data_IF_278487154549
#
_entry.id   IF_278487154549
#
_cell.length_a   1.000
_cell.length_b   1.000
_cell.length_c   1.000
_cell.angle_alpha   90.00
_cell.angle_beta   90.00
_cell.angle_gamma   90.00
#
_symmetry.space_group_name_H-M   'P 1'
#
loop_
_entity.id
_entity.type
_entity.pdbx_description
1 polymer ?
#
# COMPACT_ATOMS: atom_id res chain seq x y z
N UNK A 1 48.97 40.90 60.27
CA UNK A 1 47.40 41.39 60.09
C UNK A 1 47.46 41.66 58.22
N UNK A 2 47.24 40.14 57.75
CA UNK A 2 47.38 40.08 56.24
C UNK A 2 45.74 39.64 55.98
N UNK A 3 44.75 40.15 55.22
CA UNK A 3 43.47 39.83 54.52
C UNK A 3 43.73 39.14 53.52
N UNK A 4 42.95 38.39 53.35
CA UNK A 4 42.66 37.11 52.24
C UNK A 4 41.68 37.83 51.51
N UNK A 5 42.16 38.46 50.30
CA UNK A 5 40.65 38.60 49.19
C UNK A 5 40.76 37.05 48.58
N UNK A 6 39.21 36.83 48.38
CA UNK A 6 38.92 36.03 47.23
C UNK A 6 38.07 36.38 46.30
N UNK A 7 38.73 36.09 45.07
CA UNK A 7 38.44 36.15 43.78
C UNK A 7 37.21 35.58 43.64
N UNK A 8 36.02 35.90 43.21
CA UNK A 8 35.23 35.39 42.50
C UNK A 8 35.45 35.11 41.47
N UNK A 9 35.30 34.22 40.90
CA UNK A 9 35.19 33.98 39.39
C UNK A 9 33.97 33.64 38.91
N UNK A 10 33.27 34.67 38.07
CA UNK A 10 31.66 34.41 37.71
C UNK A 10 32.12 33.74 36.02
N UNK A 11 31.97 32.27 35.86
CA UNK A 11 31.76 31.91 34.30
C UNK A 11 30.46 32.16 33.72
N UNK A 12 30.54 32.90 32.15
CA UNK A 12 29.29 32.52 31.70
C UNK A 12 28.70 31.97 31.25
N UNK A 13 27.15 31.43 31.52
CA UNK A 13 27.05 30.06 31.14
C UNK A 13 25.78 30.70 29.99
N UNK A 14 26.43 31.22 29.12
CA UNK A 14 25.95 31.51 27.66
C UNK A 14 26.53 31.20 26.68
N UNK A 15 27.18 30.19 26.20
CA UNK A 15 27.09 29.47 24.78
C UNK A 15 26.80 27.53 24.23
N UNK A 16 26.03 27.07 25.18
CA UNK A 16 25.76 25.62 24.56
C UNK A 16 24.65 25.24 24.14
N UNK A 17 23.35 26.84 24.12
CA UNK A 17 22.59 26.61 23.50
C UNK A 17 21.99 26.94 22.01
N UNK A 18 23.24 27.59 21.82
CA UNK A 18 22.87 28.11 19.76
C UNK A 18 23.84 27.46 18.95
N UNK A 19 24.79 26.26 19.47
CA UNK A 19 25.28 24.98 19.04
C UNK A 19 24.47 23.84 18.62
N UNK A 20 23.84 23.62 19.66
CA UNK A 20 22.94 22.57 19.71
C UNK A 20 21.66 22.73 18.48
N UNK A 21 21.17 23.58 18.46
CA UNK A 21 20.46 24.07 17.75
C UNK A 21 20.17 24.14 16.03
N UNK A 22 21.83 24.52 15.64
CA UNK A 22 22.24 24.81 14.70
C UNK A 22 22.90 23.23 14.51
N UNK A 23 23.21 22.56 14.98
CA UNK A 23 23.56 21.16 14.73
C UNK A 23 22.13 20.31 14.16
N UNK A 24 21.44 20.39 14.85
CA UNK A 24 19.60 20.04 14.91
C UNK A 24 19.24 20.35 13.28
N UNK A 25 19.37 21.56 12.94
CA UNK A 25 18.76 22.29 11.86
C UNK A 25 19.41 21.73 10.52
N UNK A 26 21.18 21.47 10.79
CA UNK A 26 21.67 21.52 9.98
C UNK A 26 21.94 19.69 9.27
N UNK A 27 21.32 19.11 10.46
CA UNK A 27 20.85 17.52 10.12
C UNK A 27 19.41 17.59 9.33
N UNK A 28 18.20 18.34 10.11
CA UNK A 28 17.15 18.26 8.99
C UNK A 28 17.27 18.67 7.91
N UNK A 29 18.13 19.75 7.36
CA UNK A 29 18.58 20.01 5.95
C UNK A 29 19.03 18.73 5.12
N UNK A 30 19.87 18.51 5.68
CA UNK A 30 20.74 17.47 4.90
C UNK A 30 19.80 16.35 4.94
N UNK A 31 19.32 15.76 5.60
CA UNK A 31 18.36 14.54 5.41
C UNK A 31 17.49 14.86 4.30
N UNK A 32 16.69 16.47 4.20
CA UNK A 32 15.84 16.45 3.79
C UNK A 32 16.36 16.16 1.65
N UNK A 33 17.40 16.56 2.19
CA UNK A 33 18.41 16.42 0.64
C UNK A 33 18.76 14.94 -0.03
N UNK A 34 18.49 13.99 1.13
CA UNK A 34 18.99 12.53 0.66
C UNK A 34 17.91 12.08 -1.19
N UNK A 35 19.17 11.07 -1.54
CA UNK A 35 18.62 10.70 -2.32
C UNK A 35 17.02 9.84 -2.38
N UNK A 36 17.12 9.52 -0.89
CA UNK A 36 15.79 8.39 -1.16
C UNK A 36 14.46 8.86 0.00
N UNK A 37 14.91 10.09 0.24
CA UNK A 37 13.67 10.71 1.16
C UNK A 37 12.76 11.86 0.50
N UNK A 38 11.69 10.91 1.09
CA UNK A 38 10.21 11.44 0.60
C UNK A 38 9.95 12.66 1.78
N UNK A 39 9.56 13.84 1.07
CA UNK A 39 10.12 15.26 2.22
C UNK A 39 8.38 15.52 1.85
N UNK A 40 7.62 14.89 3.42
CA UNK A 40 5.99 16.07 3.25
C UNK A 40 6.19 17.49 3.75
N UNK A 41 5.60 18.34 2.84
CA UNK A 41 5.50 19.60 2.85
C UNK A 41 3.98 19.94 4.02
N UNK A 42 4.41 20.98 4.64
CA UNK A 42 2.96 21.42 5.53
C UNK A 42 2.48 21.93 4.65
N UNK A 43 1.14 21.75 4.76
CA UNK A 43 0.11 22.38 3.88
C UNK A 43 -1.26 23.15 5.47
N UNK A 44 -1.84 24.06 4.67
CA UNK A 44 -2.79 24.47 5.95
C UNK A 44 -4.27 23.60 5.11
N UNK A 45 -4.49 23.47 4.02
CA UNK A 45 -5.87 22.75 3.75
C UNK A 45 -5.30 21.34 2.98
N UNK A 46 -6.11 20.31 3.13
CA UNK A 46 -6.09 18.97 2.83
C UNK A 46 -6.21 18.96 0.88
N UNK A 47 -5.43 18.44 0.43
CA UNK A 47 -5.75 18.58 -1.44
C UNK A 47 -7.22 17.24 -1.17
N UNK A 48 -7.63 18.20 -2.72
CA UNK A 48 -8.86 17.14 -3.61
C UNK A 48 -8.21 15.79 -4.01
N UNK A 49 -8.58 15.11 -3.09
CA UNK A 49 -8.27 13.75 -3.41
C UNK A 49 -8.68 12.86 -4.72
N UNK A 50 -9.93 14.16 -5.06
CA UNK A 50 -10.34 13.57 -6.63
C UNK A 50 -9.48 14.30 -7.59
N UNK A 51 -9.04 15.38 -7.38
CA UNK A 51 -8.29 16.20 -8.45
C UNK A 51 -7.11 15.89 -8.54
N UNK A 52 -6.85 14.45 -7.93
CA UNK A 52 -5.19 13.25 -8.29
C UNK A 52 -3.99 14.46 -7.98
N UNK A 53 -3.18 14.27 -8.83
CA UNK A 53 -2.22 14.55 -9.50
C UNK A 53 -1.86 16.54 -9.92
N UNK A 54 -3.53 16.76 -10.21
CA UNK A 54 -3.29 18.05 -10.59
C UNK A 54 -3.85 19.35 -9.25
N UNK A 55 -3.97 18.62 -7.92
CA UNK A 55 -4.38 19.49 -7.43
C UNK A 55 -2.82 20.32 -6.82
N UNK A 56 -3.25 21.85 -6.69
CA UNK A 56 -1.96 22.54 -6.30
C UNK A 56 -0.92 22.27 -5.27
N UNK A 57 -1.53 21.74 -4.45
CA UNK A 57 -0.88 21.56 -3.02
C UNK A 57 0.59 20.55 -3.66
N UNK A 58 0.47 20.04 -4.45
CA UNK A 58 1.63 19.44 -4.82
C UNK A 58 2.28 19.93 -5.56
N UNK A 59 2.17 21.21 -6.19
CA UNK A 59 3.18 21.72 -6.58
C UNK A 59 4.58 22.38 -5.65
N UNK A 60 4.32 22.15 -4.25
CA UNK A 60 5.17 22.55 -3.29
C UNK A 60 6.03 21.44 -2.71
N UNK A 61 5.16 20.15 -3.10
CA UNK A 61 5.90 18.64 -2.92
C UNK A 61 7.08 18.44 -3.84
N UNK A 62 8.37 18.42 -3.17
CA UNK A 62 9.14 17.88 -3.93
C UNK A 62 9.15 16.21 -4.10
N UNK A 63 9.26 15.75 -5.63
CA UNK A 63 9.45 14.66 -5.92
C UNK A 63 10.38 13.89 -5.60
N UNK A 64 9.95 11.95 -4.93
CA UNK A 64 10.69 11.23 -4.97
C UNK A 64 10.35 10.26 -6.12
N UNK A 65 11.50 10.31 -6.81
CA UNK A 65 11.70 9.65 -7.78
C UNK A 65 12.39 7.64 -7.71
N UNK A 66 11.46 6.84 -7.84
CA UNK A 66 11.73 5.57 -7.37
C UNK A 66 11.55 4.87 -8.78
N UNK A 67 12.78 4.09 -8.80
CA UNK A 67 12.76 2.62 -9.62
C UNK A 67 12.43 1.41 -9.24
N UNK A 68 11.33 0.85 -9.18
CA UNK A 68 10.88 -0.42 -8.66
C UNK A 68 11.06 -1.65 -10.13
N UNK A 69 11.63 -2.27 -9.20
CA UNK A 69 12.37 -3.70 -10.29
C UNK A 69 11.99 -5.01 -10.26
N UNK A 70 11.95 -5.59 -10.84
CA UNK A 70 11.94 -6.76 -11.04
C UNK A 70 10.36 -7.46 -10.97
N UNK A 71 8.96 -6.25 -11.39
CA UNK A 71 8.00 -6.76 -11.21
C UNK A 71 7.49 -7.64 -12.58
N UNK A 72 6.59 -8.75 -12.14
CA UNK A 72 6.34 -9.46 -13.37
C UNK A 72 4.65 -8.82 -13.92
N UNK A 73 4.59 -8.74 -15.82
CA UNK A 73 4.10 -8.49 -16.42
C UNK A 73 4.24 -6.96 -16.82
N UNK A 74 5.05 -6.41 -15.93
CA UNK A 74 5.58 -4.96 -16.55
C UNK A 74 6.60 -4.69 -17.76
N UNK A 75 6.60 -5.51 -18.59
CA UNK A 75 7.28 -6.72 -19.75
C UNK A 75 6.64 -6.33 -20.38
N UNK A 76 7.27 -6.53 -22.00
CA UNK A 76 6.62 -6.33 -23.21
C UNK A 76 5.47 -7.53 -23.36
N UNK A 77 5.22 -8.65 -22.57
CA UNK A 77 4.74 -9.75 -22.48
C UNK A 77 4.32 -10.20 -21.21
N UNK A 78 2.91 -10.56 -21.08
CA UNK A 78 2.63 -11.16 -19.96
C UNK A 78 3.62 -12.46 -18.90
N UNK A 79 3.82 -11.83 -18.04
CA UNK A 79 4.86 -12.68 -17.19
C UNK A 79 6.23 -12.32 -17.13
N UNK A 80 6.85 -11.60 -17.82
CA UNK A 80 7.97 -10.74 -18.55
C UNK A 80 7.80 -10.02 -17.29
N UNK A 81 9.42 -10.35 -16.34
CA UNK A 81 9.71 -9.14 -15.56
C UNK A 81 10.64 -8.00 -15.88
N UNK A 82 9.95 -6.81 -15.30
CA UNK A 82 10.54 -5.29 -15.76
C UNK A 82 10.25 -4.57 -15.02
N UNK A 83 11.44 -3.06 -14.94
CA UNK A 83 10.80 -2.37 -14.25
C UNK A 83 10.08 -0.91 -14.19
N UNK A 84 9.28 -0.84 -13.15
CA UNK A 84 8.23 0.65 -13.74
C UNK A 84 9.03 1.59 -12.59
N UNK A 85 8.46 2.87 -13.04
CA UNK A 85 9.04 4.32 -12.49
C UNK A 85 7.98 4.69 -11.64
N UNK A 86 8.03 4.77 -10.29
CA UNK A 86 6.96 5.23 -9.52
C UNK A 86 7.64 7.02 -8.93
N UNK A 87 6.79 8.23 -9.13
CA UNK A 87 6.53 9.25 -8.01
C UNK A 87 6.06 9.27 -6.92
N UNK A 88 6.46 10.19 -5.95
CA UNK A 88 5.84 10.05 -4.74
C UNK A 88 6.04 11.36 -4.01
N UNK A 89 4.67 11.94 -4.01
CA UNK A 89 5.11 13.21 -2.95
C UNK A 89 4.32 13.18 -1.68
N UNK A 90 4.83 13.73 -0.99
CA UNK A 90 4.23 13.97 0.17
C UNK A 90 3.59 15.43 0.61
N UNK A 91 2.13 15.53 1.44
CA UNK A 91 2.30 16.66 2.32
C UNK A 91 1.36 16.22 3.27
N UNK A 92 1.25 17.20 4.68
CA UNK A 92 0.36 17.23 5.68
C UNK A 92 -0.16 18.20 6.21
N UNK A 93 -1.17 18.15 7.21
CA UNK A 93 -1.87 18.95 7.92
C UNK A 93 -1.38 18.76 9.29
N UNK A 94 -1.99 19.73 10.25
CA UNK A 94 -2.28 19.57 11.72
C UNK A 94 -2.47 17.77 12.31
N UNK A 95 -2.99 16.98 11.96
CA UNK A 95 -2.99 15.93 12.00
C UNK A 95 -3.33 14.70 11.23
N UNK A 96 -3.16 14.95 9.80
CA UNK A 96 -2.65 14.31 8.49
C UNK A 96 -1.99 14.16 7.74
N UNK A 97 -1.28 12.66 7.36
CA UNK A 97 -0.59 12.68 6.10
C UNK A 97 -1.14 12.45 4.88
N UNK A 98 -0.80 13.05 3.82
CA UNK A 98 -1.13 12.68 2.20
C UNK A 98 -0.43 12.45 1.42
N UNK A 99 -0.04 11.37 0.66
CA UNK A 99 0.38 11.04 -0.38
C UNK A 99 -0.18 10.87 -1.61
N UNK A 100 0.83 11.36 -2.79
CA UNK A 100 0.23 11.44 -3.76
C UNK A 100 1.86 10.11 -4.35
N UNK A 101 0.87 8.87 -4.87
CA UNK A 101 1.65 7.80 -5.23
C UNK A 101 1.55 7.63 -6.85
N UNK A 102 2.73 7.74 -7.66
CA UNK A 102 1.98 7.67 -9.56
C UNK A 102 3.14 6.46 -9.37
N UNK A 103 2.76 5.71 -10.37
CA UNK A 103 3.35 4.71 -11.02
C UNK A 103 3.15 4.15 -12.87
N UNK A 104 3.98 3.91 -13.61
CA UNK A 104 4.12 3.48 -14.82
C UNK A 104 3.00 2.21 -14.88
N UNK A 105 2.33 2.06 -15.77
CA UNK A 105 1.46 0.62 -15.67
C UNK A 105 0.84 0.84 -16.99
N UNK A 106 1.13 -0.25 -17.85
CA UNK A 106 0.35 0.06 -19.49
C UNK A 106 -0.82 -0.03 -19.52
N UNK A 107 -1.20 -1.15 -18.87
CA UNK A 107 -2.79 -1.57 -18.97
C UNK A 107 -3.16 -0.91 -17.60
N UNK A 108 -4.13 -1.25 -16.99
CA UNK A 108 -5.63 -1.23 -16.78
C UNK A 108 -5.77 -2.46 -16.19
N UNK A 109 -5.86 -3.56 -15.12
CA UNK A 109 -6.29 -4.52 -14.76
C UNK A 109 -6.66 -4.40 -13.52
N UNK A 110 -8.34 -5.02 -13.73
CA UNK A 110 -8.99 -5.01 -12.14
C UNK A 110 -9.68 -6.35 -12.88
N UNK A 111 -9.27 -7.75 -13.04
CA UNK A 111 -10.02 -8.51 -13.79
C UNK A 111 -9.38 -9.81 -13.00
N UNK A 112 -9.77 -9.86 -11.47
CA UNK A 112 -9.39 -10.84 -10.97
C UNK A 112 -10.92 -11.93 -10.93
N UNK A 113 -9.82 -12.70 -11.43
CA UNK A 113 -10.72 -14.22 -11.56
C UNK A 113 -12.14 -14.26 -11.80
N UNK A 114 -12.44 -13.69 -12.58
CA UNK A 114 -14.28 -13.72 -13.34
C UNK A 114 -14.50 -14.98 -13.68
N UNK A 115 -15.91 -14.95 -13.34
CA UNK A 115 -16.40 -16.33 -14.14
C UNK A 115 -16.76 -15.86 -15.77
N UNK A 116 -16.48 -16.73 -16.77
CA UNK A 116 -16.60 -16.63 -17.86
C UNK A 116 -17.89 -17.59 -18.46
N UNK A 117 -18.67 -17.08 -19.66
CA UNK A 117 -19.94 -18.08 -20.08
C UNK A 117 -19.66 -18.72 -21.16
N UNK A 118 -18.98 -20.07 -21.41
CA UNK A 118 -18.56 -20.86 -22.62
C UNK A 118 -20.13 -20.72 -23.65
N UNK A 119 -19.20 -21.08 -24.86
CA UNK A 119 -20.43 -21.52 -25.95
C UNK A 119 -21.04 -22.49 -25.95
N UNK A 120 -21.14 -23.37 -24.97
CA UNK A 120 -22.28 -24.40 -24.29
C UNK A 120 -23.00 -23.72 -23.53
N UNK A 121 -23.41 -22.55 -22.96
CA UNK A 121 -24.13 -22.20 -22.32
C UNK A 121 -23.48 -22.27 -20.32
N UNK A 122 -22.29 -22.96 -20.05
CA UNK A 122 -22.06 -23.42 -19.03
C UNK A 122 -21.21 -22.09 -18.23
N UNK A 123 -20.10 -21.90 -17.24
CA UNK A 123 -19.93 -21.06 -16.39
C UNK A 123 -18.46 -21.47 -15.97
N UNK A 124 -17.43 -21.11 -16.26
CA UNK A 124 -16.26 -21.17 -15.83
C UNK A 124 -15.69 -20.42 -15.17
N UNK A 125 -14.68 -20.21 -14.36
CA UNK A 125 -13.67 -19.63 -13.24
C UNK A 125 -13.12 -19.39 -13.86
N UNK A 126 -12.17 -17.72 -14.73
CA UNK A 126 -11.33 -17.79 -15.60
C UNK A 126 -9.68 -17.63 -14.85
N UNK A 127 -9.12 -18.89 -14.52
CA UNK A 127 -7.89 -18.79 -13.96
C UNK A 127 -6.74 -19.41 -14.94
N UNK A 128 -4.72 -18.69 -14.58
CA UNK A 128 -4.69 -18.61 -15.58
C UNK A 128 -3.69 -20.19 -15.18
N UNK A 129 -3.67 -21.42 -16.37
CA UNK A 129 -3.56 -22.71 -16.19
C UNK A 129 -2.26 -22.79 -16.12
N UNK A 130 -1.01 -21.55 -15.61
CA UNK A 130 0.54 -21.50 -15.62
C UNK A 130 0.72 -21.32 -13.69
N UNK A 131 -0.56 -20.81 -13.50
CA UNK A 131 -0.66 -20.23 -11.74
C UNK A 131 -0.16 -21.68 -10.96
N UNK A 132 0.99 -21.68 -10.63
CA UNK A 132 1.17 -22.66 -9.60
C UNK A 132 1.18 -21.71 -8.05
N UNK A 133 0.30 -21.46 -7.85
CA UNK A 133 -0.09 -20.60 -6.63
C UNK A 133 0.10 -19.57 -6.19
N UNK A 134 -0.45 -19.01 -7.55
CA UNK A 134 -0.44 -17.62 -7.20
C UNK A 134 0.22 -16.05 -7.59
N UNK A 135 1.18 -16.83 -8.11
CA UNK A 135 2.73 -15.68 -8.79
C UNK A 135 2.57 -15.46 -10.31
N UNK A 136 1.79 -16.03 -10.75
CA UNK A 136 1.73 -16.13 -12.14
C UNK A 136 0.46 -16.28 -12.84
N UNK A 137 -0.46 -15.88 -12.02
CA UNK A 137 -2.13 -15.49 -11.89
C UNK A 137 -1.79 -13.95 -12.62
N UNK A 138 -2.43 -14.03 -14.57
CA UNK A 138 -2.84 -12.83 -15.28
C UNK A 138 -4.09 -12.49 -15.30
N UNK A 139 -5.17 -13.19 -14.28
CA UNK A 139 -6.03 -12.65 -14.45
C UNK A 139 -6.41 -12.09 -12.83
N UNK A 140 -5.56 -11.32 -12.78
CA UNK A 140 -5.27 -10.66 -11.39
C UNK A 140 -5.74 -8.86 -11.91
N UNK A 141 -5.35 -8.70 -10.23
CA UNK A 141 -6.05 -6.88 -10.08
C UNK A 141 -4.60 -6.12 -9.62
N UNK A 142 -4.37 -4.54 -10.39
CA UNK A 142 -3.61 -3.77 -9.84
C UNK A 142 -3.13 -3.42 -8.62
N UNK A 143 -1.82 -3.41 -8.10
CA UNK A 143 -2.36 -3.04 -6.38
C UNK A 143 -0.84 -2.45 -6.52
N UNK A 144 -0.73 -1.50 -5.16
CA UNK A 144 0.74 -1.12 -4.37
C UNK A 144 0.54 -1.47 -3.43
N UNK A 145 1.95 -1.67 -2.40
CA UNK A 145 1.85 -1.50 -1.68
C UNK A 145 2.80 -0.81 -1.01
N UNK A 146 3.01 -0.56 0.70
CA UNK A 146 3.68 0.65 1.29
C UNK A 146 3.86 -0.59 2.79
N UNK A 147 5.26 -0.49 3.30
CA UNK A 147 5.41 -0.97 4.18
C UNK A 147 6.20 0.28 5.35
N UNK A 148 5.84 -0.04 6.77
CA UNK A 148 6.69 0.75 7.44
C UNK A 148 7.42 -0.40 8.59
N UNK A 149 8.32 0.09 8.94
CA UNK A 149 8.26 -0.84 10.38
C UNK A 149 7.87 0.30 11.87
N UNK A 150 7.22 -0.32 12.26
CA UNK A 150 6.82 0.47 13.96
C UNK A 150 7.92 0.71 14.75
N UNK A 151 7.66 1.57 14.77
CA UNK A 151 8.84 1.98 16.28
C UNK A 151 10.16 1.53 16.30
N UNK A 152 10.44 1.76 14.70
CA UNK A 152 11.64 0.99 14.76
C UNK A 152 11.93 -0.08 15.17
N UNK A 153 11.06 -1.11 15.18
CA UNK A 153 11.44 -2.71 15.64
C UNK A 153 12.09 -3.14 15.25
N UNK A 154 12.38 -2.94 13.26
CA UNK A 154 13.26 -4.14 12.63
C UNK A 154 14.64 -3.32 12.08
N UNK A 155 15.79 -3.53 12.94
CA UNK A 155 16.89 -2.68 13.07
C UNK A 155 17.66 -2.83 11.85
N UNK A 156 17.66 -4.44 10.55
CA UNK A 156 17.95 -4.44 9.53
C UNK A 156 17.16 -3.50 8.55
N UNK A 157 16.02 -2.93 8.75
CA UNK A 157 15.39 -2.41 8.21
C UNK A 157 16.43 -0.85 7.00
N UNK A 158 17.30 -0.57 8.02
CA UNK A 158 18.13 0.67 7.99
C UNK A 158 18.88 0.42 6.84
N UNK A 159 19.47 -0.72 6.60
CA UNK A 159 20.26 -1.43 5.40
C UNK A 159 19.53 -2.27 4.47
N UNK A 160 19.06 -2.86 5.01
CA UNK A 160 18.01 -4.21 3.91
C UNK A 160 16.64 -3.53 3.67
N UNK A 161 15.81 -2.57 3.56
CA UNK A 161 14.56 -1.66 3.42
C UNK A 161 13.93 -3.11 3.55
N UNK A 162 13.15 -2.95 2.37
CA UNK A 162 11.68 -3.97 2.52
C UNK A 162 11.91 -5.43 2.47
N UNK A 163 13.34 -5.49 2.07
CA UNK A 163 13.87 -6.90 2.00
C UNK A 163 13.76 -7.43 3.31
N UNK A 164 13.91 -6.67 4.38
CA UNK A 164 14.32 -7.04 5.91
C UNK A 164 12.47 -7.42 6.41
N UNK A 165 11.65 -7.48 5.82
CA UNK A 165 9.93 -7.57 6.29
C UNK A 165 9.66 -8.72 5.60
N UNK A 166 10.29 -9.01 4.26
CA UNK A 166 9.04 -10.03 3.56
C UNK A 166 10.24 -11.24 2.90
N UNK A 167 9.27 -12.35 3.07
CA UNK A 167 10.19 -13.76 2.28
C UNK A 167 11.54 -14.01 2.91
N UNK A 168 11.57 -13.52 3.76
CA UNK A 168 12.67 -14.21 4.89
C UNK A 168 12.99 -15.76 4.68
N UNK A 169 11.64 -16.39 4.78
CA UNK A 169 11.47 -17.86 4.77
C UNK A 169 11.28 -18.66 2.99
N UNK A 170 11.69 -19.65 2.72
CA UNK A 170 11.79 -20.21 1.76
C UNK A 170 10.85 -21.74 1.94
N UNK A 171 10.36 -21.68 3.05
CA UNK A 171 9.30 -22.68 3.39
C UNK A 171 8.24 -22.83 2.83
N UNK A 172 7.58 -21.69 1.70
CA UNK A 172 6.43 -21.29 1.42
C UNK A 172 7.19 -20.34 0.67
N UNK A 173 6.66 -20.55 -1.12
CA UNK A 173 7.10 -19.91 -2.26
C UNK A 173 6.74 -18.61 -2.41
N UNK A 174 5.02 -18.87 -1.98
CA UNK A 174 4.60 -17.03 -2.45
C UNK A 174 4.22 -16.58 -1.14
N UNK A 175 4.11 -15.42 -0.93
CA UNK A 175 2.74 -14.74 0.27
C UNK A 175 3.30 -14.88 1.35
N UNK A 176 4.58 -15.34 1.79
CA UNK A 176 4.66 -15.53 3.61
C UNK A 176 5.63 -14.34 3.67
N UNK A 177 4.72 -13.77 4.47
CA UNK A 177 5.23 -12.16 4.97
C UNK A 177 5.36 -12.40 6.55
N UNK A 178 6.36 -12.14 6.86
CA UNK A 178 6.97 -11.77 8.33
C UNK A 178 8.23 -11.58 8.82
N UNK A 179 8.50 -11.35 10.03
CA UNK A 179 9.76 -10.46 10.49
C UNK A 179 10.41 -11.19 11.01
N UNK A 180 11.77 -10.73 11.23
CA UNK A 180 12.88 -11.70 11.19
C UNK A 180 12.90 -12.49 12.98
N UNK A 181 12.60 -11.99 13.94
CA UNK A 181 12.68 -11.94 15.43
C UNK A 181 11.15 -11.44 15.92
N UNK A 182 10.43 -11.73 17.28
CA UNK A 182 9.52 -11.46 17.82
C UNK A 182 10.02 -9.95 18.11
N UNK A 183 9.14 -9.09 18.34
CA UNK A 183 8.59 -8.32 19.25
C UNK A 183 9.33 -7.22 17.65
N UNK A 184 9.53 -7.65 16.18
CA UNK A 184 9.46 -6.94 15.63
C UNK A 184 8.28 -6.86 14.65
N UNK A 185 7.81 -6.24 14.02
CA UNK A 185 6.37 -5.22 13.78
C UNK A 185 6.43 -4.43 12.54
N UNK A 186 5.68 -4.73 11.54
CA UNK A 186 5.42 -3.94 10.36
C UNK A 186 3.92 -3.32 10.03
N UNK A 187 3.88 -2.20 9.72
CA UNK A 187 2.44 -1.44 9.50
C UNK A 187 2.47 -1.99 7.50
N UNK A 188 1.48 -2.33 7.03
CA UNK A 188 1.26 -2.70 6.00
C UNK A 188 0.35 -2.15 5.12
N UNK A 189 0.26 -1.24 4.11
CA UNK A 189 -1.07 -0.25 3.58
C UNK A 189 -1.22 -1.11 1.78
N UNK A 190 -1.85 -1.85 1.38
CA UNK A 190 -1.90 -2.78 0.48
C UNK A 190 -3.41 -1.68 -0.01
N UNK A 191 -3.06 -1.43 -1.02
CA UNK A 191 -4.25 -0.73 -2.04
C UNK A 191 -4.06 -1.80 -2.77
N UNK A 192 -5.66 -2.20 -3.37
CA UNK A 192 -5.97 -2.93 -4.71
C UNK A 192 -6.95 -2.21 -5.31
N UNK A 193 -6.63 -2.82 -6.83
CA UNK A 193 -7.57 -1.57 -7.31
C UNK A 193 -8.96 -2.24 -7.56
N UNK A 194 -9.49 -3.67 -7.51
CA UNK A 194 -11.04 -4.12 -7.71
C UNK A 194 -11.59 -4.38 -6.34
N UNK A 195 -10.68 -4.42 -5.09
CA UNK A 195 -11.51 -5.08 -3.84
C UNK A 195 -11.19 -3.48 -3.22
N UNK A 196 -10.63 -2.77 -2.27
CA UNK A 196 -10.54 -1.49 -1.79
C UNK A 196 -10.77 0.12 -2.74
N UNK A 197 -9.87 -0.11 -3.48
CA UNK A 197 -10.04 1.08 -4.12
C UNK A 197 -11.73 1.69 -4.16
N UNK A 198 -12.01 0.40 -5.16
CA UNK A 198 -13.79 0.91 -5.65
C UNK A 198 -14.37 1.33 -4.41
N UNK A 199 -13.92 1.84 -2.96
CA UNK A 199 -14.86 1.82 -2.10
C UNK A 199 -14.05 2.95 -1.13
N UNK A 200 -13.13 3.60 -1.70
CA UNK A 200 -11.87 4.54 -1.30
C UNK A 200 -11.22 4.19 -0.06
N UNK A 201 -10.78 2.82 0.25
CA UNK A 201 -10.02 2.45 1.15
C UNK A 201 -8.56 2.13 0.31
N UNK A 202 -7.36 1.97 1.38
CA UNK A 202 -6.42 1.06 1.44
C UNK A 202 -7.11 0.31 2.52
N UNK A 203 -6.40 -1.10 2.58
CA UNK A 203 -6.60 -2.54 3.72
C UNK A 203 -5.64 -2.44 4.11
N UNK A 204 -5.90 -1.91 5.14
CA UNK A 204 -4.44 -1.46 6.53
C UNK A 204 -4.19 -2.95 6.79
N UNK A 205 -2.75 -3.32 7.35
CA UNK A 205 -2.53 -4.58 7.45
C UNK A 205 -1.05 -4.58 8.31
N UNK A 206 -0.90 -5.95 9.07
CA UNK A 206 0.29 -5.62 9.50
C UNK A 206 1.20 -6.80 9.47
N UNK A 207 2.58 -7.10 9.50
CA UNK A 207 3.26 -8.15 9.64
C UNK A 207 3.88 -8.06 10.76
N UNK A 208 3.94 -9.46 11.59
CA UNK A 208 4.73 -9.98 12.75
C UNK A 208 5.40 -11.07 12.38
N UNK A 209 6.24 -11.71 13.40
CA UNK A 209 7.30 -12.91 13.31
C UNK A 209 6.25 -14.59 13.68
N UNK A 210 5.08 -14.29 12.89
CA UNK A 210 4.58 -15.43 13.30
C UNK A 210 4.95 -15.87 11.90
N UNK A 211 5.24 -17.32 12.00
CA UNK A 211 5.70 -18.24 10.85
C UNK A 211 4.73 -19.03 10.20
N UNK A 212 4.73 -19.84 8.82
CA UNK A 212 4.09 -20.34 8.35
C UNK A 212 2.99 -21.70 8.93
N UNK A 213 2.27 -21.68 9.42
CA UNK A 213 1.55 -22.90 9.91
C UNK A 213 0.39 -23.50 8.56
N UNK A 214 0.00 -23.95 8.00
CA UNK A 214 -1.18 -24.71 7.43
C UNK A 214 -2.72 -24.37 8.08
N UNK A 215 -2.52 -24.67 9.13
CA UNK A 215 -3.34 -24.56 9.83
C UNK A 215 -3.72 -23.24 10.57
N UNK A 216 -3.06 -23.56 11.57
CA UNK A 216 -3.39 -22.20 12.43
C UNK A 216 -2.98 -20.55 12.11
N UNK A 217 -1.64 -20.66 11.01
CA UNK A 217 -1.46 -19.64 10.64
C UNK A 217 -1.07 -19.38 9.02
N UNK A 218 -2.03 -19.06 8.19
CA UNK A 218 -2.16 -20.21 6.53
C UNK A 218 -0.93 -18.46 6.09
N UNK A 219 -1.69 -17.54 6.58
CA UNK A 219 -1.31 -16.17 5.93
C UNK A 219 0.63 -15.43 6.67
N UNK A 220 1.19 -16.87 7.55
CA UNK A 220 2.66 -16.36 8.23
C UNK A 220 2.14 -15.03 9.18
N UNK A 221 2.87 -14.25 9.22
CA UNK A 221 2.83 -13.26 9.90
C UNK A 221 2.01 -11.77 9.20
N UNK A 222 1.73 -12.04 8.09
CA UNK A 222 0.56 -11.12 7.69
C UNK A 222 -1.02 -11.05 8.27
N UNK A 223 -1.26 -10.03 8.55
CA UNK A 223 -2.75 -9.90 9.22
C UNK A 223 -3.02 -8.82 8.70
N UNK A 224 -4.73 -8.64 8.71
CA UNK A 224 -5.36 -7.33 8.63
C UNK A 224 -5.41 -7.36 10.37
N UNK A 225 -5.48 -5.68 9.73
CA UNK A 225 -5.98 -4.51 11.28
C UNK A 225 -7.46 -4.85 11.81
N UNK A 226 -7.61 -4.59 12.92
CA UNK A 226 -9.00 -4.47 13.87
C UNK A 226 -10.18 -4.28 13.42
N UNK A 227 -11.32 -4.95 13.20
CA UNK A 227 -12.50 -3.78 12.86
C UNK A 227 -13.06 -4.46 11.58
N UNK A 228 -13.23 -5.19 10.45
CA UNK A 228 -13.51 -5.77 9.58
C UNK A 228 -14.18 -7.32 9.92
N UNK A 229 -15.08 -7.75 10.26
CA UNK A 229 -15.14 -8.99 10.56
C UNK A 229 -16.29 -9.68 9.01
N UNK A 230 -16.13 -9.27 8.26
CA UNK A 230 -16.32 -9.71 6.86
C UNK A 230 -15.07 -10.06 6.07
N UNK A 231 -14.18 -9.57 5.91
CA UNK A 231 -13.10 -9.47 5.23
C UNK A 231 -13.22 -8.55 4.05
N UNK A 232 -12.50 -8.06 3.22
CA UNK A 232 -12.45 -7.10 2.13
C UNK A 232 -13.52 -7.48 1.44
N UNK A 233 -14.07 -8.80 0.93
CA UNK A 233 -14.87 -9.27 -0.34
C UNK A 233 -15.02 -10.39 0.47
N UNK A 234 -15.92 -11.29 -0.13
CA UNK A 234 -16.80 -12.45 0.27
C UNK A 234 -16.64 -13.22 -1.48
N UNK A 235 -15.96 -14.15 -1.86
CA UNK A 235 -15.96 -14.94 -3.00
C UNK A 235 -17.05 -15.91 -3.23
N UNK A 236 -18.11 -15.84 -3.85
CA UNK A 236 -19.57 -16.89 -3.67
C UNK A 236 -19.19 -18.30 -5.22
N UNK A 237 -19.33 -19.39 -5.40
CA UNK A 237 -19.38 -20.18 -5.81
C UNK A 237 -20.22 -19.99 -7.12
N UNK A 238 -20.23 -21.34 -7.97
CA UNK A 238 -20.87 -21.39 -9.17
C UNK A 238 -22.12 -22.69 -8.45
N UNK A 239 -23.12 -21.97 -8.99
CA UNK A 239 -24.09 -22.99 -8.08
C UNK A 239 -25.05 -23.37 -8.88
N UNK A 240 -25.15 -24.88 -9.44
CA UNK A 240 -25.73 -25.15 -10.63
C UNK A 240 -25.09 -25.39 -11.67
N UNK A 241 -24.02 -25.04 -11.54
CA UNK A 241 -22.52 -24.75 -12.84
C UNK A 241 -22.74 -23.30 -13.06
N UNK A 242 -23.48 -22.09 -12.46
CA UNK A 242 -23.55 -20.91 -12.74
C UNK A 242 -23.15 -20.12 -11.69
N UNK A 243 -22.62 -18.87 -11.78
CA UNK A 243 -22.63 -17.90 -10.89
C UNK A 243 -23.74 -17.40 -9.84
N UNK A 244 -23.52 -17.25 -8.76
CA UNK A 244 -24.40 -17.21 -7.62
C UNK A 244 -25.19 -15.63 -7.72
N UNK A 245 -24.72 -15.03 -8.09
CA UNK A 245 -25.11 -13.35 -8.37
C UNK A 245 -24.38 -13.10 -9.25
N UNK A 246 -24.93 -11.36 -9.98
CA UNK A 246 -24.60 -11.12 -10.97
C UNK A 246 -24.73 -9.30 -10.27
N UNK A 247 -23.90 -8.50 -11.05
CA UNK A 247 -24.73 -7.11 -10.07
C UNK A 247 -25.75 -6.34 -10.57
N UNK A 248 -26.64 -5.85 -10.09
CA UNK A 248 -27.65 -5.01 -9.77
C UNK A 248 -27.72 -4.37 -11.22
N UNK A 249 -26.93 -3.89 -11.77
CA UNK A 249 -26.99 -3.24 -13.60
C UNK A 249 -27.23 -3.90 -14.28
N UNK A 250 -27.29 -5.46 -13.99
CA UNK A 250 -27.17 -6.65 -15.08
C UNK A 250 -26.12 -6.47 -16.28
N UNK A 251 -25.46 -5.85 -16.41
CA UNK A 251 -24.13 -5.73 -17.56
C UNK A 251 -22.91 -6.66 -16.99
N UNK A 252 -22.41 -7.21 -17.99
CA UNK A 252 -21.04 -8.24 -17.97
C UNK A 252 -19.80 -7.06 -18.07
N UNK A 253 -19.01 -7.98 -17.20
CA UNK A 253 -17.46 -6.82 -17.42
C UNK A 253 -17.30 -6.23 -18.53
N UNK A 254 -17.43 -7.42 -19.85
CA UNK A 254 -16.84 -6.99 -20.36
C UNK A 254 -17.85 -6.22 -21.75
N UNK A 255 -18.81 -5.90 -21.19
CA UNK A 255 -19.49 -4.90 -21.86
C UNK A 255 -19.84 -3.52 -21.05
N UNK A 256 -18.93 -2.81 -20.27
CA UNK A 256 -19.38 -1.28 -19.26
C UNK A 256 -19.95 -2.00 -18.01
N UNK A 257 -19.85 -3.49 -17.58
CA UNK A 257 -20.16 -3.37 -16.08
C UNK A 257 -18.87 -3.51 -15.05
N UNK A 258 -18.80 -4.30 -13.74
CA UNK A 258 -17.57 -4.56 -13.32
C UNK A 258 -17.22 -6.01 -12.84
N UNK A 259 -15.96 -5.85 -12.96
CA UNK A 259 -15.55 -7.14 -12.97
C UNK A 259 -15.54 -7.34 -10.69
N UNK A 260 -16.11 -6.56 -9.98
CA UNK A 260 -16.88 -7.13 -8.86
C UNK A 260 -18.21 -6.30 -8.60
N UNK A 261 -18.79 -6.91 -7.27
CA UNK A 261 -20.00 -6.43 -6.84
C UNK A 261 -19.78 -5.50 -5.28
N UNK A 262 -20.72 -4.85 -5.69
CA UNK A 262 -20.32 -4.01 -4.01
C UNK A 262 -21.50 -4.34 -3.19
N UNK A 263 -21.54 -4.56 -2.04
CA UNK A 263 -21.97 -4.78 -0.95
C UNK A 263 -23.47 -4.34 -1.18
N UNK A 264 -24.73 -5.05 -1.17
CA UNK A 264 -26.09 -4.68 -1.33
C UNK A 264 -26.59 -4.54 -2.89
N UNK A 265 -25.29 -4.24 -3.90
CA UNK A 265 -25.84 -4.58 -5.16
C UNK A 265 -25.89 -6.03 -5.87
N UNK A 266 -25.53 -7.23 -4.77
CA UNK A 266 -25.70 -8.72 -5.65
C UNK A 266 -27.16 -8.26 -5.82
N UNK A 267 -27.86 -9.41 -7.18
CA UNK A 267 -28.92 -9.91 -7.16
C UNK A 267 -28.81 -11.22 -7.76
N UNK A 268 -29.29 -12.44 -7.93
CA UNK A 268 -29.27 -13.85 -8.08
C UNK A 268 -29.08 -13.54 -10.15
N UNK A 269 -28.32 -14.65 -10.43
CA UNK A 269 -27.66 -14.60 -11.64
C UNK A 269 -29.20 -14.39 -12.79
N UNK A 270 -29.31 -13.44 -13.54
CA UNK A 270 -30.49 -13.76 -15.04
C UNK A 270 -29.55 -14.53 -16.12
N UNK A 271 -29.12 -15.26 -16.55
CA UNK A 271 -28.20 -16.04 -17.27
C UNK A 271 -28.74 -15.99 -18.54
N UNK A 272 -29.88 -15.48 -18.75
CA UNK A 272 -30.50 -14.91 -20.12
C UNK A 272 -29.63 -13.43 -20.71
N UNK A 273 -28.92 -12.92 -19.65
CA UNK A 273 -28.93 -11.64 -20.01
C UNK A 273 -27.56 -11.68 -20.34
N UNK A 274 -26.75 -12.65 -20.57
CA UNK A 274 -24.98 -13.05 -20.92
C UNK A 274 -24.99 -14.04 -21.89
N UNK A 275 -24.37 -13.41 -22.80
CA UNK A 275 -23.99 -14.47 -24.00
C UNK A 275 -22.72 -14.99 -23.88
N UNK A 276 -21.99 -15.69 -24.82
CA UNK A 276 -20.68 -16.36 -24.56
C UNK A 276 -19.45 -15.63 -24.78
N UNK A 277 -18.72 -15.36 -23.89
CA UNK A 277 -17.74 -15.11 -23.97
C UNK A 277 -17.84 -13.58 -22.72
N UNK A 278 -18.92 -13.70 -22.52
CA UNK A 278 -19.13 -12.45 -21.69
C UNK A 278 -18.83 -13.00 -19.97
N UNK A 279 -18.01 -11.80 -19.23
CA UNK A 279 -17.18 -12.10 -18.05
C UNK A 279 -18.24 -11.60 -16.53
N UNK A 280 -18.42 -11.86 -15.76
CA UNK A 280 -18.90 -11.76 -14.50
C UNK A 280 -18.91 -11.32 -13.17
N UNK A 281 -18.38 -10.79 -12.62
CA UNK A 281 -17.86 -10.56 -11.30
C UNK A 281 -17.76 -12.02 -9.90
N UNK A 282 -16.25 -12.49 -9.39
CA UNK A 282 -17.02 -14.06 -8.36
C UNK A 282 -16.87 -13.72 -7.53
N UNK A 283 -16.72 -12.48 -7.08
CA UNK A 283 -16.63 -12.04 -5.73
C UNK A 283 -17.15 -10.53 -5.12
N UNK A 284 -17.93 -10.28 -3.87
CA UNK A 284 -18.66 -9.01 -3.18
C UNK A 284 -17.84 -8.44 -2.86
N UNK A 285 -17.18 -6.85 -2.72
CA UNK A 285 -16.59 -6.21 -1.92
C UNK A 285 -17.17 -5.24 -1.01
N UNK A 286 -16.67 -5.68 0.28
CA UNK A 286 -17.16 -4.82 1.57
C UNK A 286 -16.62 -3.91 1.98
N UNK A 287 -17.16 -2.99 2.40
CA UNK A 287 -16.72 -1.83 3.17
C UNK A 287 -16.01 -2.33 4.39
N UNK A 288 -15.05 -1.63 4.13
CA UNK A 288 -13.72 -1.45 5.68
C UNK A 288 -14.10 -1.10 6.78
N UNK A 289 -13.52 -1.55 7.71
CA UNK A 289 -14.27 -0.86 9.34
C UNK A 289 -13.42 -0.96 10.33
N UNK A 290 -12.89 -0.09 11.48
CA UNK A 290 -12.16 -0.23 12.34
C UNK A 290 -10.63 0.44 11.92
N UNK A 291 -9.94 0.05 12.22
CA UNK A 291 -8.55 -0.05 12.41
C UNK A 291 -7.86 0.20 10.77
N UNK A 292 -8.75 -0.89 10.44
CA UNK A 292 -8.63 -1.18 8.80
C UNK A 292 -8.82 -0.59 7.93
N UNK A 293 -9.99 0.36 8.32
CA UNK A 293 -10.51 1.34 7.38
C UNK A 293 -10.17 3.07 7.64
N UNK A 294 -8.93 2.88 7.99
CA UNK A 294 -8.48 4.59 8.73
C UNK A 294 -7.47 5.24 7.19
N UNK A 295 -7.10 4.50 6.47
CA UNK A 295 -6.72 4.76 5.09
C UNK A 295 -7.34 4.92 4.23
N UNK A 296 -7.68 6.00 3.57
CA UNK A 296 -8.71 6.44 2.34
C UNK A 296 -7.10 6.93 1.26
N UNK A 297 -8.23 6.42 -0.24
CA UNK A 297 -7.68 6.40 -1.32
C UNK A 297 -8.55 7.08 -2.32
N UNK A 298 -8.27 7.56 -3.22
CA UNK A 298 -8.61 8.30 -4.50
C UNK A 298 -7.81 7.52 -5.81
N UNK A 299 -7.91 6.81 -6.41
CA UNK A 299 -7.71 5.81 -7.57
C UNK A 299 -7.88 6.41 -9.02
N UNK A 300 -7.01 6.87 -10.17
CA UNK A 300 -6.94 6.85 -11.44
C UNK A 300 -6.11 6.34 -12.06
N UNK A 301 -6.39 5.43 -13.42
CA UNK A 301 -5.37 4.73 -14.12
C UNK A 301 -5.98 5.71 -15.46
N UNK A 302 -4.83 6.24 -16.36
CA UNK A 302 -5.08 7.22 -17.33
C UNK A 302 -3.66 7.02 -18.12
N UNK A 303 -3.92 6.48 -19.32
CA UNK A 303 -2.48 6.75 -20.46
C UNK A 303 -1.52 6.24 -19.99
N UNK A 304 -1.32 5.26 -19.11
CA UNK A 304 -0.76 4.08 -18.82
C UNK A 304 -0.01 4.47 -17.74
N UNK A 305 -0.79 4.85 -16.85
CA UNK A 305 -0.15 5.72 -15.59
C UNK A 305 -1.11 5.21 -14.73
N UNK A 306 -1.02 5.30 -13.16
CA UNK A 306 -1.62 5.18 -11.91
C UNK A 306 -1.42 6.36 -11.29
N UNK A 307 -2.64 6.83 -10.66
CA UNK A 307 -2.09 7.64 -9.65
C UNK A 307 -3.46 7.60 -8.30
N UNK A 308 -2.82 7.92 -7.21
CA UNK A 308 -3.16 7.18 -6.01
C UNK A 308 -2.88 8.86 -4.90
N UNK A 309 -4.15 8.85 -4.60
CA UNK A 309 -3.88 10.07 -3.38
C UNK A 309 -4.52 9.27 -2.06
N UNK A 310 -3.44 9.62 -1.24
CA UNK A 310 -3.87 8.88 -0.05
C UNK A 310 -4.54 9.78 1.15
N UNK A 311 -4.98 9.37 2.07
CA UNK A 311 -4.56 10.22 3.16
C UNK A 311 -4.87 9.02 4.26
N UNK A 312 -3.92 9.74 5.25
CA UNK A 312 -4.32 8.83 6.69
C UNK A 312 -3.63 9.76 7.88
N UNK A 313 -4.20 9.39 8.91
CA UNK A 313 -4.08 10.47 10.23
C UNK A 313 -2.11 10.56 10.54
N UNK A 314 -1.96 11.22 11.29
CA UNK A 314 -0.86 11.02 11.56
C UNK A 314 -0.50 10.49 12.82
N UNK A 315 -1.49 10.34 13.67
CA UNK A 315 -1.49 9.10 15.04
C UNK A 315 -2.82 8.84 15.03
N UNK A 316 -2.91 7.41 14.56
CA UNK A 316 -4.32 6.84 14.78
C UNK A 316 -4.40 6.30 16.37
N UNK A 317 -3.52 5.80 16.52
CA UNK A 317 -3.79 4.93 18.10
C UNK A 317 -3.57 3.70 18.19
N UNK A 318 -3.61 2.76 16.95
CA UNK A 318 -3.53 1.91 17.07
C UNK A 318 -2.50 0.99 16.92
N UNK A 319 -1.78 -0.35 17.88
CA UNK A 319 -0.59 -0.32 17.68
C UNK A 319 -0.29 -1.48 16.70
N UNK A 320 -1.06 -1.69 15.61
CA UNK A 320 -0.46 -2.15 14.25
C UNK A 320 0.08 -1.17 13.48
N UNK A 321 -0.02 0.62 13.45
CA UNK A 321 0.44 1.21 12.68
C UNK A 321 1.88 1.68 13.23
N UNK A 322 2.14 2.80 12.64
CA UNK A 322 3.33 3.29 12.65
C UNK A 322 2.26 4.70 13.10
N UNK A 323 2.85 5.68 13.93
CA UNK A 323 2.61 6.56 14.22
C UNK A 323 3.66 7.80 14.06
N UNK A 324 3.28 8.65 13.56
CA UNK A 324 4.06 9.92 13.04
C UNK A 324 4.18 11.09 14.09
N UNK A 325 4.22 10.87 15.47
CA UNK A 325 4.06 11.69 16.30
C UNK A 325 4.82 12.44 16.78
N UNK A 326 6.12 11.55 16.19
CA UNK A 326 7.55 13.09 16.15
C UNK A 326 7.88 13.71 14.83
N UNK A 327 7.54 14.54 14.29
CA UNK A 327 7.73 15.53 13.37
C UNK A 327 8.80 16.15 12.87
N UNK A 328 9.91 15.32 14.02
CA UNK A 328 11.63 15.77 13.94
C UNK A 328 12.00 14.57 13.43
N UNK A 329 11.46 13.26 13.06
CA UNK A 329 12.21 11.83 13.19
C UNK A 329 11.90 11.72 11.58
N UNK A 330 12.75 10.10 11.35
CA UNK A 330 12.40 9.66 10.16
C UNK A 330 11.75 8.91 10.03
N UNK A 331 10.99 7.92 9.30
CA UNK A 331 10.31 6.80 9.46
C UNK A 331 10.70 6.41 8.46
N UNK A 332 11.14 5.21 8.57
CA UNK A 332 11.72 4.10 7.33
C UNK A 332 10.60 3.70 6.34
N UNK A 333 10.34 3.54 5.31
CA UNK A 333 9.37 3.02 4.04
C UNK A 333 9.76 2.23 2.99
N UNK A 334 9.06 0.52 2.58
CA UNK A 334 9.06 0.69 1.20
C UNK A 334 8.40 0.38 0.08
N UNK A 335 8.19 0.72 -0.96
CA UNK A 335 6.44 0.55 -2.16
C UNK A 335 7.05 -0.37 -3.23
N UNK A 336 5.95 -1.03 -3.30
CA UNK A 336 5.71 -1.97 -4.04
C UNK A 336 4.72 -1.55 -5.52
N UNK A 337 4.97 -2.01 -6.28
CA UNK A 337 4.00 -2.04 -7.43
C UNK A 337 3.50 -3.62 -7.94
N UNK A 338 2.32 -3.74 -8.63
CA UNK A 338 1.70 -4.91 -8.70
C UNK A 338 0.76 -4.61 -9.91
N UNK A 339 1.33 -5.00 -11.02
CA UNK A 339 0.41 -5.59 -12.34
C UNK A 339 -0.05 -6.54 -12.92
N UNK A 340 -1.39 -6.54 -13.06
CA UNK A 340 -1.86 -7.92 -13.02
C UNK A 340 -1.15 -9.25 -12.27
N UNK A 341 -0.99 -9.27 -11.13
CA UNK A 341 -0.19 -9.95 -10.19
C UNK A 341 -0.26 -10.43 -8.87
N UNK A 342 -0.52 -11.97 -8.58
CA UNK A 342 -1.04 -11.94 -7.01
C UNK A 342 -0.22 -11.69 -6.21
N UNK A 343 0.97 -12.49 -6.61
CA UNK A 343 2.35 -12.41 -5.57
C UNK A 343 3.45 -11.32 -6.09
N UNK A 344 3.73 -11.36 -7.71
CA UNK A 344 4.80 -10.85 -7.85
C UNK A 344 5.39 -9.84 -8.12
N UNK A 345 5.42 -8.54 -7.13
CA UNK A 345 5.51 -7.54 -7.43
C UNK A 345 6.97 -6.68 -8.06
N UNK A 346 6.80 -5.70 -8.21
CA UNK A 346 7.96 -4.61 -8.41
C UNK A 346 8.22 -4.00 -7.19
N UNK A 347 9.79 -3.66 -6.60
CA UNK A 347 10.04 -3.24 -5.74
C UNK A 347 11.30 -2.43 -5.44
N UNK A 348 11.77 -1.88 -4.83
CA UNK A 348 12.70 -1.10 -4.47
C UNK A 348 13.62 -1.71 -3.51
N UNK A 349 15.11 -2.34 -3.63
CA UNK A 349 15.46 -2.77 -2.42
C UNK A 349 16.45 -1.67 -1.41
N UNK A 350 16.33 -0.52 -1.96
CA UNK A 350 17.04 0.63 -1.38
C UNK A 350 16.02 1.42 -0.24
N UNK A 351 16.64 1.58 1.45
CA UNK A 351 15.94 1.92 2.37
C UNK A 351 15.02 3.09 1.72
N UNK A 352 14.25 3.69 1.98
CA UNK A 352 13.35 5.13 1.68
C UNK A 352 13.31 5.62 3.32
N UNK A 353 13.02 6.68 3.33
CA UNK A 353 12.46 7.26 4.13
C UNK A 353 11.44 8.95 3.80
N UNK A 354 10.50 8.93 4.93
CA UNK A 354 9.81 10.11 5.03
C UNK A 354 10.51 10.96 6.31
N UNK A 355 10.40 12.53 5.52
CA UNK A 355 10.73 13.37 6.79
C UNK A 355 9.75 14.28 6.43
N UNK A 356 9.35 15.37 7.64
CA UNK A 356 8.43 16.00 7.69
C UNK A 356 9.36 17.71 7.46
N UNK A 357 9.16 18.36 6.43
CA UNK A 357 9.48 19.70 6.42
C UNK A 357 8.72 20.58 7.33
N UNK A 358 9.64 21.79 8.56
CA UNK A 358 8.48 22.86 9.16
C UNK A 358 8.90 23.99 8.08
#
# INVERSE_FOLDING_TARGET
MRGSETMKLTVPMIALGAAALALVGCQTQREQGAPNTLVAVMTSAAPDMKAGAADPVWAKARPLNVTLADGANFGAKPGDKADTKATLKAAYTADTLYLLIQYADATQSVRRGPYVKQADGSWTKLKDPADKGGDDNVYYEDKWAMIWPIANSIPAFEKEGCAALCHLDQGKPYGNKYTAKEGEIADMWHMKGSRTAPLGFVDDQYADHTRYDPKASPNAGRKSDPGTSTGEYNAFPLVDGKPQFMSRDGKAATAGGTYYIKRGDEVPLDDRRFKAGDEVASYIINPLQGDRADIRVSLSWNNGMYTSVVSRKLVTGSKFDVQFADLGARYGFGVAAFDNAQVRHATSDDPMYLVFAK
#
